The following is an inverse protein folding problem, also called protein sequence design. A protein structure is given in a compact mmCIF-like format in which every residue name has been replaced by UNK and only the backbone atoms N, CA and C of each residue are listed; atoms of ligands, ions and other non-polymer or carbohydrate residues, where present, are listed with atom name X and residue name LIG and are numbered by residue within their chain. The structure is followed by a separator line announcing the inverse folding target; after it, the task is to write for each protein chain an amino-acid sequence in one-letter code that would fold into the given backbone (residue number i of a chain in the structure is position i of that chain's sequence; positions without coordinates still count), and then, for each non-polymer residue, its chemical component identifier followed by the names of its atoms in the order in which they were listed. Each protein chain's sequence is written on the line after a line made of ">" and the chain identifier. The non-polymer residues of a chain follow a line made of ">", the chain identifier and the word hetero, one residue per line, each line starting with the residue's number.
data_IF_605715338905
#
_entry.id   IF_605715338905
#
_cell.length_a   1.000
_cell.length_b   1.000
_cell.length_c   1.000
_cell.angle_alpha   90.00
_cell.angle_beta   90.00
_cell.angle_gamma   90.00
#
_symmetry.space_group_name_H-M   'P 1'
#
loop_
_entity.id
_entity.type
_entity.pdbx_description
1 polymer ?
#
# COMPACT_ATOMS: atom_id res chain seq x y z
N UNK A 1 -36.25 44.35 9.59
CA UNK A 1 -37.45 43.04 9.91
C UNK A 1 -38.34 42.49 8.88
N UNK A 2 -37.92 41.55 8.32
CA UNK A 2 -38.81 40.95 6.84
C UNK A 2 -39.96 39.66 7.41
N UNK A 3 -41.05 40.04 7.55
CA UNK A 3 -42.06 39.02 8.08
C UNK A 3 -42.32 38.16 6.08
N UNK A 4 -41.52 37.27 6.55
CA UNK A 4 -42.15 36.13 5.39
C UNK A 4 -43.42 36.02 5.68
N UNK A 5 -44.56 36.17 4.47
CA UNK A 5 -45.71 35.02 4.52
C UNK A 5 -45.78 34.05 4.97
N UNK A 6 -47.03 33.06 5.19
CA UNK A 6 -47.15 31.89 5.44
C UNK A 6 -46.72 31.41 4.23
N UNK A 7 -46.36 30.58 3.61
CA UNK A 7 -46.58 30.11 2.23
C UNK A 7 -48.25 28.69 2.51
N UNK A 8 -48.78 29.10 1.55
CA UNK A 8 -49.73 27.78 1.59
C UNK A 8 -49.17 26.20 1.20
N UNK A 9 -49.94 25.66 2.58
CA UNK A 9 -50.10 24.18 2.72
C UNK A 9 -49.04 23.39 1.91
N UNK A 10 -48.18 23.08 2.82
CA UNK A 10 -46.99 22.29 2.45
C UNK A 10 -47.25 20.86 2.68
N UNK A 11 -47.46 19.93 1.09
CA UNK A 11 -48.35 18.51 1.39
C UNK A 11 -48.01 17.95 2.58
N UNK A 12 -48.68 17.94 3.32
CA UNK A 12 -47.99 16.42 4.59
C UNK A 12 -47.20 15.24 4.16
N UNK A 13 -46.10 15.37 5.19
CA UNK A 13 -45.32 14.29 5.26
C UNK A 13 -46.54 13.09 5.39
N UNK A 14 -47.05 11.45 4.38
CA UNK A 14 -47.52 10.16 4.65
C UNK A 14 -47.54 10.06 6.37
N UNK A 15 -46.36 10.49 7.01
CA UNK A 15 -46.18 9.82 8.43
C UNK A 15 -46.13 10.90 9.64
N UNK A 16 -46.88 12.30 9.30
CA UNK A 16 -46.79 12.99 9.93
C UNK A 16 -48.22 13.27 10.59
N UNK A 17 -48.17 12.37 11.75
CA UNK A 17 -48.95 12.52 13.33
C UNK A 17 -49.34 13.65 13.64
N UNK A 18 -50.36 13.78 13.57
CA UNK A 18 -51.14 15.32 14.17
C UNK A 18 -51.43 15.46 15.39
N UNK A 19 -50.70 15.75 16.08
CA UNK A 19 -50.91 15.63 18.02
C UNK A 19 -50.81 16.82 18.92
N UNK A 20 -52.25 17.05 19.48
CA UNK A 20 -52.69 18.09 20.13
C UNK A 20 -51.66 17.86 21.15
N UNK A 21 -51.51 19.60 21.22
CA UNK A 21 -50.60 20.28 22.07
C UNK A 21 -50.97 20.90 22.70
N UNK A 22 -51.92 21.30 23.03
CA UNK A 22 -52.39 22.30 24.22
C UNK A 22 -53.88 23.04 23.49
N UNK A 23 -54.31 24.15 24.26
CA UNK A 23 -55.81 25.11 23.83
C UNK A 23 -54.89 25.90 24.05
N UNK A 24 -55.80 27.01 22.84
CA UNK A 24 -55.23 28.52 22.99
C UNK A 24 -56.02 29.11 23.90
N UNK A 25 -55.60 30.67 23.87
CA UNK A 25 -56.59 31.38 24.86
C UNK A 25 -57.47 31.39 24.86
N UNK A 26 -58.47 30.79 23.49
CA UNK A 26 -59.60 31.30 23.36
C UNK A 26 -60.22 29.94 23.36
N UNK A 27 -59.89 28.83 24.04
CA UNK A 27 -60.35 27.39 24.43
C UNK A 27 -60.33 26.62 22.98
N UNK A 28 -59.76 26.90 22.22
CA UNK A 28 -59.67 26.37 21.27
C UNK A 28 -57.98 25.19 21.20
N UNK A 29 -58.55 23.67 20.32
CA UNK A 29 -57.60 22.89 20.72
C UNK A 29 -56.23 23.41 19.80
N UNK A 30 -54.84 23.30 20.21
CA UNK A 30 -53.89 23.41 19.63
C UNK A 30 -52.94 22.07 18.78
N UNK A 31 -53.06 21.73 17.63
CA UNK A 31 -52.12 20.64 17.14
C UNK A 31 -50.48 20.87 16.85
N UNK A 32 -50.10 20.43 16.69
CA UNK A 32 -48.55 20.23 16.32
C UNK A 32 -48.48 18.81 15.42
N UNK A 33 -47.30 19.26 14.44
CA UNK A 33 -47.09 17.70 13.64
C UNK A 33 -45.63 17.67 14.14
N UNK A 34 -45.19 16.18 14.23
CA UNK A 34 -44.57 15.60 14.56
C UNK A 34 -43.73 14.33 13.74
N UNK A 35 -42.99 15.10 12.94
CA UNK A 35 -42.13 14.36 11.99
C UNK A 35 -41.17 13.88 12.84
N UNK A 36 -41.29 12.45 12.73
CA UNK A 36 -40.04 11.90 12.89
C UNK A 36 -39.44 11.28 11.98
N UNK A 37 -38.47 11.76 12.53
CA UNK A 37 -36.77 11.99 11.43
C UNK A 37 -36.94 10.15 10.58
N UNK A 38 -36.04 10.19 9.60
CA UNK A 38 -36.27 9.08 9.40
C UNK A 38 -35.18 8.25 9.97
N UNK A 39 -35.49 7.33 10.45
CA UNK A 39 -34.21 6.57 10.86
C UNK A 39 -33.32 5.73 9.50
N UNK A 40 -32.20 6.58 9.27
CA UNK A 40 -30.65 5.87 8.93
C UNK A 40 -30.49 4.67 9.33
N UNK A 41 -30.84 3.79 8.58
CA UNK A 41 -30.15 2.44 8.58
C UNK A 41 -28.60 2.37 8.07
N UNK A 42 -27.90 1.99 8.97
CA UNK A 42 -26.07 1.84 8.59
C UNK A 42 -26.24 0.32 7.51
N UNK A 43 -25.42 1.28 6.60
CA UNK A 43 -24.96 0.56 5.63
C UNK A 43 -24.21 -0.57 5.70
N UNK A 44 -24.33 -2.05 5.24
CA UNK A 44 -23.99 -3.22 5.45
C UNK A 44 -22.22 -2.62 4.91
N UNK A 45 -21.43 -2.80 6.58
CA UNK A 45 -19.80 -2.64 6.22
C UNK A 45 -19.42 -4.10 5.43
N UNK A 46 -19.48 -3.83 4.68
CA UNK A 46 -18.50 -4.58 3.28
C UNK A 46 -17.54 -4.62 3.31
N UNK A 47 -16.89 -6.30 4.11
CA UNK A 47 -15.78 -6.57 4.35
C UNK A 47 -14.93 -7.19 3.53
N UNK A 48 -14.48 -5.96 2.60
CA UNK A 48 -12.98 -6.11 1.52
C UNK A 48 -11.93 -6.94 2.19
N UNK A 49 -11.25 -7.48 1.47
CA UNK A 49 -10.20 -8.07 1.82
C UNK A 49 -8.53 -7.43 1.81
N UNK A 50 -8.47 -6.16 2.23
CA UNK A 50 -7.72 -5.50 2.03
C UNK A 50 -6.28 -6.21 2.70
N UNK A 51 -6.36 -7.26 3.39
CA UNK A 51 -5.36 -7.93 4.06
C UNK A 51 -4.83 -8.80 2.98
N UNK A 52 -5.06 -9.72 1.81
CA UNK A 52 -4.71 -10.42 0.99
C UNK A 52 -3.82 -9.37 -0.01
N UNK A 53 -4.43 -8.22 -0.26
CA UNK A 53 -3.85 -6.89 -1.27
C UNK A 53 -2.08 -6.51 -0.19
N UNK A 54 -2.28 -6.42 1.11
CA UNK A 54 -0.93 -6.13 1.66
C UNK A 54 -0.10 -6.92 2.02
N UNK A 55 -0.44 -8.63 2.23
CA UNK A 55 -0.02 -9.51 1.95
C UNK A 55 0.91 -9.77 0.64
N UNK A 56 0.61 -9.97 -0.59
CA UNK A 56 1.10 -9.81 -1.65
C UNK A 56 2.21 -8.64 -2.09
N UNK A 57 1.71 -7.49 -1.81
CA UNK A 57 2.75 -6.14 -2.07
C UNK A 57 4.00 -6.61 -0.59
N UNK A 58 3.84 -7.05 0.61
CA UNK A 58 4.78 -7.43 1.45
C UNK A 58 5.74 -8.47 0.88
N UNK A 59 5.31 -9.46 0.03
CA UNK A 59 5.61 -11.06 0.01
C UNK A 59 6.50 -10.65 -1.00
N UNK A 60 6.20 -9.77 -2.29
CA UNK A 60 6.65 -9.32 -3.46
C UNK A 60 8.23 -8.98 -3.13
N UNK A 61 7.70 -7.69 -2.19
CA UNK A 61 9.32 -6.91 -2.04
C UNK A 61 10.15 -7.73 -1.11
N UNK A 62 9.91 -8.42 -0.32
CA UNK A 62 10.39 -9.84 0.15
C UNK A 62 11.74 -10.23 -0.59
N UNK A 63 10.18 -10.98 -1.55
CA UNK A 63 11.23 -12.04 -2.43
C UNK A 63 12.86 -11.24 -3.63
N UNK A 64 11.84 -9.71 -3.74
CA UNK A 64 12.80 -9.09 -4.61
C UNK A 64 14.04 -8.94 -3.53
N UNK A 65 14.12 -7.99 -2.65
CA UNK A 65 14.97 -7.90 -1.64
C UNK A 65 16.12 -9.06 -1.54
N UNK A 66 15.41 -10.51 -1.28
CA UNK A 66 16.23 -11.25 -0.91
C UNK A 66 17.01 -11.90 -2.73
N UNK A 67 16.14 -11.84 -3.85
CA UNK A 67 16.37 -12.19 -5.21
C UNK A 67 17.79 -10.63 -5.26
N UNK A 68 17.68 -9.66 -4.79
CA UNK A 68 18.60 -8.36 -5.43
C UNK A 68 19.51 -8.69 -4.32
N UNK A 69 19.90 -9.06 -2.85
CA UNK A 69 21.06 -9.44 -2.47
C UNK A 69 21.69 -10.11 -3.03
N UNK A 70 21.21 -12.15 -3.53
CA UNK A 70 21.87 -12.58 -3.41
C UNK A 70 22.69 -12.40 -5.06
N UNK A 71 22.03 -11.91 -5.74
CA UNK A 71 22.38 -11.34 -6.80
C UNK A 71 23.86 -11.01 -7.27
N UNK A 72 23.71 -9.88 -6.04
CA UNK A 72 25.39 -9.01 -5.63
C UNK A 72 25.81 -9.52 -5.07
N UNK A 73 25.79 -10.70 -3.80
CA UNK A 73 26.72 -12.00 -3.60
C UNK A 73 27.33 -12.90 -4.64
N UNK A 74 26.26 -13.47 -5.63
CA UNK A 74 26.67 -13.94 -6.99
C UNK A 74 28.41 -12.70 -7.46
N UNK A 75 27.85 -11.72 -8.17
CA UNK A 75 28.43 -10.86 -8.84
C UNK A 75 29.57 -10.35 -7.85
N UNK A 76 29.28 -10.29 -6.60
CA UNK A 76 30.95 -10.46 -5.71
C UNK A 76 31.75 -11.25 -5.87
N UNK A 77 30.92 -12.17 -5.82
CA UNK A 77 32.28 -13.75 -5.72
C UNK A 77 32.89 -14.09 -6.72
N UNK A 78 31.45 -13.94 -8.25
CA UNK A 78 32.59 -13.93 -9.60
C UNK A 78 33.78 -13.25 -9.52
N UNK A 79 33.58 -11.45 -9.16
CA UNK A 79 34.46 -10.76 -9.08
C UNK A 79 35.64 -11.24 -8.91
N UNK A 80 35.78 -11.66 -7.34
CA UNK A 80 36.66 -12.18 -6.58
C UNK A 80 37.35 -12.95 -7.12
N UNK A 81 36.45 -14.31 -7.32
CA UNK A 81 37.11 -15.39 -8.38
C UNK A 81 37.96 -14.82 -10.12
N UNK A 82 37.25 -14.10 -10.51
CA UNK A 82 38.16 -13.63 -11.42
C UNK A 82 39.40 -12.42 -11.29
N UNK A 83 39.20 -12.23 -10.09
CA UNK A 83 40.46 -11.48 -9.33
C UNK A 83 41.57 -12.38 -9.09
N UNK A 84 41.50 -13.27 -8.38
CA UNK A 84 42.12 -14.76 -8.51
C UNK A 84 42.72 -15.18 -9.89
N UNK A 85 41.38 -15.70 -10.03
CA UNK A 85 42.05 -16.15 -11.13
C UNK A 85 43.00 -15.54 -12.45
N UNK A 86 43.11 -14.23 -12.22
CA UNK A 86 44.15 -13.44 -13.08
C UNK A 86 45.63 -13.30 -12.44
N UNK A 87 45.50 -13.43 -11.00
CA UNK A 87 46.62 -13.24 -10.15
C UNK A 87 47.51 -14.63 -10.48
N UNK A 88 46.57 -16.07 -10.57
CA UNK A 88 47.20 -16.80 -10.96
C UNK A 88 47.83 -17.57 -12.21
N UNK A 89 47.34 -16.52 -13.25
CA UNK A 89 47.83 -16.39 -14.99
C UNK A 89 48.62 -15.42 -14.43
N UNK A 90 49.02 -14.54 -14.20
CA UNK A 90 50.24 -13.87 -13.87
C UNK A 90 51.32 -14.29 -13.56
N UNK A 91 51.31 -15.11 -12.12
CA UNK A 91 51.79 -16.19 -11.41
C UNK A 91 52.98 -17.29 -12.23
N UNK A 92 51.77 -18.19 -12.89
CA UNK A 92 52.23 -19.24 -13.46
C UNK A 92 53.20 -18.23 -14.89
N UNK A 93 52.34 -17.22 -15.74
CA UNK A 93 53.33 -17.14 -17.11
C UNK A 93 54.68 -16.77 -16.40
N UNK A 94 54.92 -15.78 -15.09
CA UNK A 94 56.08 -15.42 -14.79
C UNK A 94 57.05 -16.59 -14.32
N UNK A 95 56.49 -17.62 -13.56
CA UNK A 95 57.14 -19.34 -13.71
C UNK A 95 57.31 -19.22 -14.78
N UNK A 96 56.83 -19.74 -15.81
CA UNK A 96 56.72 -20.57 -17.22
C UNK A 96 58.28 -19.42 -17.70
N UNK A 97 58.13 -18.33 -17.34
CA UNK A 97 59.13 -17.70 -17.98
C UNK A 97 60.45 -17.45 -17.30
N UNK A 98 60.46 -17.66 -16.17
CA UNK A 98 61.51 -17.73 -15.19
C UNK A 98 62.26 -19.59 -15.96
N UNK A 99 61.50 -20.47 -15.61
CA UNK A 99 61.63 -21.81 -16.56
C UNK A 99 62.63 -21.87 -17.48
N UNK A 100 61.78 -21.21 -18.49
CA UNK A 100 62.16 -20.90 -20.04
C UNK A 100 63.20 -20.44 -19.84
N UNK A 101 63.82 -19.12 -18.95
CA UNK A 101 65.36 -18.72 -18.78
C UNK A 101 66.29 -19.65 -18.19
N UNK A 102 66.05 -20.49 -17.42
CA UNK A 102 67.39 -21.09 -17.32
C UNK A 102 66.88 -22.70 -17.91
N UNK A 103 66.27 -22.86 -18.61
CA UNK A 103 66.06 -23.86 -19.60
C UNK A 103 66.93 -23.61 -21.08
N UNK A 104 67.34 -22.39 -21.15
CA UNK A 104 67.72 -21.73 -22.22
C UNK A 104 69.33 -21.33 -22.15
N UNK A 105 69.30 -21.05 -20.67
CA UNK A 105 70.93 -21.03 -20.23
C UNK A 105 72.02 -22.62 -20.43
N UNK A 106 70.59 -22.99 -19.27
CA UNK A 106 71.65 -24.51 -19.58
C UNK A 106 72.04 -25.06 -20.66
N UNK A 107 71.23 -24.75 -21.64
CA UNK A 107 71.70 -25.56 -23.34
C UNK A 107 72.56 -24.44 -23.87
N UNK A 108 72.77 -23.16 -23.18
CA UNK A 108 74.23 -22.57 -23.65
C UNK A 108 75.27 -22.84 -22.86
N UNK A 109 75.41 -23.30 -21.96
CA UNK A 109 76.75 -23.72 -20.94
C UNK A 109 77.00 -24.93 -21.64
#
# INVERSE_FOLDING_TARGET
>A
MNLRPPGPHQPASPDATLVQIGVDDQGGPLYAYRQTAPTVMPAPLVHRPWGAYAALGCGFLFALTVVGVVLVAIVIGFAIALAVLAVCMVTLMICLVVLRGLWKDVRRG
#
